data_IF_791884243650
#
_entry.id   IF_791884243650
#
_cell.length_a   1.000
_cell.length_b   1.000
_cell.length_c   1.000
_cell.angle_alpha   90.00
_cell.angle_beta   90.00
_cell.angle_gamma   90.00
#
_symmetry.space_group_name_H-M   'P 1'
#
loop_
_entity.id
_entity.type
_entity.pdbx_description
1 polymer ?
#
# COMPACT_ATOMS: atom_id res chain seq x y z
N UNK A 1 13.16 -2.68 -3.44
CA UNK A 1 12.57 -1.31 -3.00
C UNK A 1 12.89 -1.74 -1.38
N UNK A 2 13.37 -0.41 -1.08
CA UNK A 2 13.46 -0.41 -0.11
C UNK A 2 12.62 0.60 1.18
N UNK A 3 11.93 1.21 0.63
CA UNK A 3 10.61 1.91 1.56
C UNK A 3 9.47 2.43 0.41
N UNK A 4 8.26 2.41 0.74
CA UNK A 4 7.13 3.26 0.31
C UNK A 4 6.67 2.29 -0.97
N UNK A 5 6.03 2.65 -1.70
CA UNK A 5 5.08 2.03 -2.59
C UNK A 5 5.71 2.17 -4.24
N UNK A 6 5.28 0.92 -5.17
CA UNK A 6 5.56 1.39 -6.17
C UNK A 6 4.63 0.68 -6.66
N UNK A 7 3.69 1.40 -8.12
CA UNK A 7 3.36 0.49 -9.26
C UNK A 7 3.96 0.47 -10.68
N UNK A 8 3.96 -0.96 -11.08
CA UNK A 8 4.91 -1.68 -12.47
C UNK A 8 3.92 -2.18 -13.66
N UNK A 9 4.36 -1.79 -14.14
CA UNK A 9 3.79 -2.24 -15.90
C UNK A 9 4.86 -2.90 -16.57
N UNK A 10 5.17 -4.30 -16.53
CA UNK A 10 6.14 -5.44 -17.19
C UNK A 10 5.97 -5.44 -18.25
N UNK A 11 7.12 -5.21 -19.10
CA UNK A 11 6.30 -5.49 -20.74
C UNK A 11 6.82 -6.92 -20.66
N UNK A 12 5.93 -8.09 -22.08
CA UNK A 12 6.45 -8.92 -21.58
C UNK A 12 7.46 -9.73 -22.57
N UNK A 13 8.27 -10.15 -21.55
CA UNK A 13 9.71 -10.90 -22.12
C UNK A 13 10.03 -11.95 -21.35
N UNK A 14 9.91 -13.08 -21.50
CA UNK A 14 10.00 -14.55 -20.81
C UNK A 14 11.94 -14.83 -20.88
N UNK A 15 12.56 -14.32 -21.38
CA UNK A 15 13.93 -14.46 -21.22
C UNK A 15 14.39 -12.92 -20.22
N UNK A 16 13.53 -11.93 -20.11
CA UNK A 16 14.07 -11.05 -18.75
C UNK A 16 13.00 -10.73 -17.83
N UNK A 17 12.78 -11.80 -16.93
CA UNK A 17 11.95 -11.12 -15.96
C UNK A 17 12.48 -10.34 -14.72
N UNK A 18 11.32 -9.73 -14.52
CA UNK A 18 11.50 -8.25 -13.60
C UNK A 18 11.48 -8.89 -12.31
N UNK A 19 12.45 -9.12 -11.23
CA UNK A 19 12.59 -8.92 -10.11
C UNK A 19 12.65 -7.96 -9.04
N UNK A 20 11.52 -7.90 -8.04
CA UNK A 20 11.30 -6.70 -7.48
C UNK A 20 11.69 -7.29 -6.08
N UNK A 21 12.60 -7.08 -4.95
CA UNK A 21 13.24 -7.24 -3.48
C UNK A 21 12.63 -6.52 -2.99
N UNK A 22 11.70 -6.73 -1.97
CA UNK A 22 10.59 -6.14 -0.65
C UNK A 22 10.75 -6.68 0.03
N UNK A 23 11.33 -6.54 1.48
CA UNK A 23 11.87 -6.91 2.36
C UNK A 23 12.64 -8.50 2.41
N UNK A 24 12.05 -9.65 2.84
CA UNK A 24 12.33 -10.87 2.86
C UNK A 24 11.75 -11.45 1.70
N UNK A 25 11.09 -11.42 0.58
CA UNK A 25 10.14 -11.71 -0.34
C UNK A 25 11.18 -10.84 -2.08
N UNK A 26 10.91 -11.94 -2.87
CA UNK A 26 11.27 -11.69 -4.29
C UNK A 26 10.43 -12.06 -5.04
N UNK A 27 9.65 -10.67 -5.99
CA UNK A 27 8.28 -10.77 -6.23
C UNK A 27 8.96 -10.85 -8.11
N UNK A 28 8.60 -11.48 -8.82
CA UNK A 28 9.44 -12.14 -10.21
C UNK A 28 7.42 -11.71 -11.34
N UNK A 29 7.97 -11.13 -12.12
CA UNK A 29 6.73 -10.85 -13.06
C UNK A 29 7.52 -10.95 -14.44
N UNK A 30 6.56 -11.62 -15.53
CA UNK A 30 6.74 -11.39 -16.75
C UNK A 30 5.60 -10.60 -17.36
N UNK A 31 5.46 -9.68 -18.26
CA UNK A 31 4.10 -9.06 -18.76
C UNK A 31 3.25 -9.17 -17.92
N UNK A 32 3.44 -8.06 -16.81
CA UNK A 32 2.32 -7.74 -15.84
C UNK A 32 2.14 -7.00 -15.30
N UNK A 33 1.12 -6.09 -14.90
CA UNK A 33 0.84 -4.95 -13.71
C UNK A 33 0.62 -5.68 -12.51
N UNK A 34 1.86 -4.38 -11.38
CA UNK A 34 1.48 -4.89 -10.20
C UNK A 34 1.67 -3.62 -9.53
N UNK A 35 1.34 -3.50 -8.11
CA UNK A 35 1.51 -2.96 -6.86
C UNK A 35 2.45 -3.75 -6.20
N UNK A 36 3.60 -2.49 -5.01
CA UNK A 36 4.01 -3.47 -4.01
C UNK A 36 4.93 -2.29 -3.20
N UNK A 37 3.61 -2.67 -2.64
CA UNK A 37 4.05 -1.83 -0.90
C UNK A 37 5.04 -2.34 0.02
N UNK A 38 6.03 -1.58 0.59
CA UNK A 38 7.22 -1.86 1.55
C UNK A 38 6.54 -1.13 3.16
N UNK A 39 5.67 -1.92 3.93
CA UNK A 39 5.28 -1.18 5.12
C UNK A 39 6.30 -1.49 6.09
N UNK A 40 5.85 -1.34 7.74
CA UNK A 40 7.15 -0.92 8.67
C UNK A 40 7.49 -3.24 8.99
N UNK A 41 6.28 -3.53 8.68
CA UNK A 41 6.40 -5.35 9.09
C UNK A 41 5.47 -6.15 8.39
N UNK A 42 5.20 -5.20 7.22
CA UNK A 42 4.70 -6.40 5.95
C UNK A 42 5.43 -5.96 4.73
N UNK A 43 4.93 -7.01 3.99
CA UNK A 43 4.73 -6.30 2.15
C UNK A 43 3.53 -6.70 1.71
N UNK A 44 2.60 -5.25 0.93
CA UNK A 44 1.47 -5.52 0.24
C UNK A 44 1.83 -5.94 -1.06
N UNK A 45 1.43 -6.66 -1.56
CA UNK A 45 1.51 -6.58 -2.97
C UNK A 45 -0.38 -6.95 -3.91
N UNK A 46 -0.18 -5.92 -4.48
CA UNK A 46 -1.85 -5.87 -5.73
C UNK A 46 -1.21 -6.70 -6.63
N UNK A 47 -1.94 -7.04 -7.87
CA UNK A 47 -1.41 -7.62 -9.12
C UNK A 47 -2.94 -7.09 -9.66
N UNK A 48 -2.34 -6.53 -11.12
CA UNK A 48 -3.54 -5.71 -11.61
C UNK A 48 -3.60 -5.86 -13.02
N UNK A 49 -2.42 -6.92 -13.53
CA UNK A 49 -2.57 -7.18 -14.64
C UNK A 49 -1.94 -8.92 -14.57
N UNK A 50 -2.00 -9.78 -15.39
CA UNK A 50 -1.48 -10.95 -15.31
C UNK A 50 -1.36 -11.72 -14.18
N UNK A 51 0.00 -12.14 -13.91
CA UNK A 51 0.27 -13.42 -12.40
C UNK A 51 1.73 -12.69 -12.19
N UNK A 52 2.29 -12.88 -10.83
CA UNK A 52 3.31 -12.80 -10.14
C UNK A 52 3.57 -13.85 -9.45
N UNK A 53 4.95 -14.58 -9.71
CA UNK A 53 5.92 -15.33 -8.33
C UNK A 53 6.49 -14.72 -7.27
N UNK A 54 5.74 -15.10 -6.09
CA UNK A 54 6.48 -14.38 -5.11
C UNK A 54 7.19 -15.67 -3.97
N UNK A 55 8.49 -15.58 -3.70
CA UNK A 55 9.15 -16.33 -3.03
C UNK A 55 9.83 -15.49 -2.09
N UNK A 56 10.37 -16.73 -1.16
CA UNK A 56 11.51 -16.09 -0.16
C UNK A 56 12.93 -15.86 -0.60
N UNK A 57 13.75 -14.92 0.40
CA UNK A 57 15.10 -14.59 -0.55
C UNK A 57 15.98 -15.53 0.06
N UNK A 58 15.34 -16.22 1.21
CA UNK A 58 16.01 -17.18 1.55
C UNK A 58 16.23 -18.79 1.22
N UNK A 59 14.97 -18.82 0.40
CA UNK A 59 14.88 -19.93 -0.60
C UNK A 59 15.42 -19.99 -1.86
N UNK A 60 16.32 -18.96 -2.11
CA UNK A 60 17.28 -19.28 -3.22
C UNK A 60 18.26 -20.35 -3.64
N UNK A 61 17.52 -21.28 -4.85
CA UNK A 61 18.37 -21.71 -5.82
C UNK A 61 19.01 -20.75 -6.40
N UNK A 62 20.00 -21.31 -6.61
CA UNK A 62 20.71 -19.70 -7.56
C UNK A 62 20.79 -19.74 -8.94
N UNK A 63 19.63 -19.59 -9.51
CA UNK A 63 19.17 -19.51 -10.56
C UNK A 63 18.01 -18.22 -10.69
N UNK A 64 17.82 -17.47 -11.81
CA UNK A 64 16.57 -16.94 -12.32
C UNK A 64 15.13 -18.00 -12.13
N UNK A 65 14.52 -17.79 -11.54
CA UNK A 65 13.13 -18.88 -11.63
C UNK A 65 12.98 -18.26 -12.82
N UNK A 66 12.52 -19.48 -14.00
CA UNK A 66 11.78 -19.27 -14.83
C UNK A 66 10.57 -19.56 -14.26
N UNK A 67 9.19 -18.53 -15.09
CA UNK A 67 7.87 -18.86 -14.84
C UNK A 67 7.32 -20.38 -14.75
N UNK A 68 8.42 -21.12 -15.34
CA UNK A 68 7.91 -22.15 -16.03
C UNK A 68 8.36 -23.16 -14.64
N UNK A 69 9.23 -23.33 -13.78
CA UNK A 69 10.21 -23.65 -12.97
C UNK A 69 9.36 -23.29 -11.39
N UNK A 70 7.98 -22.56 -11.14
CA UNK A 70 7.34 -22.19 -10.27
C UNK A 70 7.10 -23.33 -8.91
N UNK A 71 7.28 -25.48 -9.64
CA UNK A 71 6.94 -25.79 -9.15
C UNK A 71 8.14 -26.40 -8.17
N UNK A 72 9.40 -25.80 -7.88
CA UNK A 72 10.40 -26.10 -7.63
C UNK A 72 10.78 -25.82 -5.96
N UNK A 73 10.21 -24.58 -5.39
CA UNK A 73 10.45 -24.09 -4.13
C UNK A 73 8.72 -24.51 -3.19
N UNK A 74 9.38 -24.93 -1.88
CA UNK A 74 8.15 -25.33 -1.43
C UNK A 74 7.35 -24.17 -1.02
N UNK A 75 8.40 -23.07 -0.81
CA UNK A 75 7.90 -21.76 -0.17
C UNK A 75 7.42 -20.77 -1.28
N UNK A 76 7.50 -21.04 -2.52
CA UNK A 76 6.55 -20.44 -3.83
C UNK A 76 5.55 -20.19 -3.93
N UNK A 77 4.89 -19.04 -4.44
CA UNK A 77 3.60 -19.37 -4.53
C UNK A 77 3.26 -18.25 -5.29
N UNK A 78 2.14 -18.04 -6.17
CA UNK A 78 1.59 -17.03 -7.42
C UNK A 78 0.32 -16.28 -6.50
N UNK A 79 0.50 -15.14 -7.15
CA UNK A 79 -0.35 -13.87 -7.15
C UNK A 79 -1.34 -13.83 -8.26
N UNK A 80 -2.19 -13.88 -8.59
CA UNK A 80 -2.77 -13.45 -10.03
C UNK A 80 -3.96 -11.82 -9.82
N UNK A 81 -4.08 -11.42 -11.15
CA UNK A 81 -5.05 -10.67 -11.58
C UNK A 81 -6.35 -10.47 -10.39
N UNK A 82 -6.40 -9.26 -9.48
CA UNK A 82 -7.16 -9.09 -9.08
C UNK A 82 -7.20 -9.37 -7.54
N UNK A 83 -6.01 -9.80 -7.27
CA UNK A 83 -5.66 -10.47 -5.97
C UNK A 83 -4.84 -9.36 -5.21
N UNK A 84 -4.61 -9.43 -3.95
CA UNK A 84 -4.12 -8.89 -2.87
C UNK A 84 -3.45 -9.71 -2.10
N UNK A 85 -2.12 -9.40 -2.24
CA UNK A 85 -1.23 -10.49 -0.69
C UNK A 85 -0.61 -9.56 0.04
N UNK A 86 -0.95 -10.02 1.37
CA UNK A 86 0.17 -9.49 2.37
C UNK A 86 0.78 -10.57 3.02
N UNK A 87 2.34 -9.87 2.64
CA UNK A 87 3.55 -11.21 3.01
C UNK A 87 4.36 -10.48 4.55
N UNK A 88 3.65 -11.59 5.50
CA UNK A 88 4.68 -11.30 6.50
C UNK A 88 5.49 -12.02 6.88
N UNK A 89 6.47 -12.18 8.03
CA UNK A 89 7.41 -13.11 7.99
C UNK A 89 6.79 -13.99 8.45
N UNK A 90 6.07 -14.33 8.96
CA UNK A 90 5.07 -15.45 9.94
C UNK A 90 3.83 -16.29 8.85
N UNK A 91 3.28 -14.79 7.84
CA UNK A 91 2.45 -15.28 7.64
C UNK A 91 2.14 -15.13 6.04
N UNK A 92 1.63 -15.67 5.06
CA UNK A 92 1.36 -15.00 4.18
C UNK A 92 -0.25 -15.01 3.63
N UNK A 93 -0.90 -14.18 3.65
CA UNK A 93 -2.46 -14.17 3.37
C UNK A 93 -2.61 -13.43 1.70
N UNK A 94 -3.35 -14.23 1.07
CA UNK A 94 -3.79 -14.14 -0.19
C UNK A 94 -5.45 -13.33 -0.27
N UNK A 95 -5.82 -13.14 -0.15
CA UNK A 95 -7.34 -12.09 -0.72
C UNK A 95 -7.55 -12.48 -2.10
N UNK A 96 -8.67 -12.53 -2.32
CA UNK A 96 -9.25 -11.83 -3.29
C UNK A 96 -10.23 -10.76 -3.28
N UNK A 97 -9.83 -10.02 -4.33
CA UNK A 97 -10.15 -8.46 -3.87
C UNK A 97 -11.35 -7.49 -5.00
N UNK A 98 -12.45 -7.16 -4.66
CA UNK A 98 -13.58 -6.47 -5.26
C UNK A 98 -12.82 -5.54 -6.09
N UNK A 99 -13.15 -5.11 -7.47
CA UNK A 99 -12.93 -4.23 -7.87
C UNK A 99 -12.93 -2.44 -7.54
N UNK A 100 -13.61 -2.59 -6.87
CA UNK A 100 -13.83 -1.05 -6.23
C UNK A 100 -12.43 -1.07 -4.87
N UNK A 101 -12.43 -1.52 -4.16
CA UNK A 101 -11.32 -1.92 -3.86
C UNK A 101 -10.17 -1.30 -4.06
N UNK A 102 -10.02 -2.38 -4.86
CA UNK A 102 -8.65 -2.52 -5.66
C UNK A 102 -8.53 -0.94 -6.31
N UNK A 103 -9.56 -0.33 -6.89
CA UNK A 103 -9.21 1.07 -7.30
C UNK A 103 -9.20 2.39 -6.26
N UNK A 104 -9.27 1.95 -4.95
CA UNK A 104 -8.98 2.85 -4.13
C UNK A 104 -7.99 2.74 -3.89
N UNK A 105 -7.39 1.25 -3.82
CA UNK A 105 -5.72 1.12 -3.26
C UNK A 105 -5.06 1.47 -4.28
N UNK A 106 -5.14 1.54 -4.99
CA UNK A 106 -4.14 2.33 -6.56
C UNK A 106 -4.66 3.82 -6.84
N UNK A 107 -5.70 4.57 -5.98
CA UNK A 107 -6.13 5.98 -6.12
C UNK A 107 -4.81 6.96 -6.39
N UNK A 108 -3.93 6.54 -5.34
CA UNK A 108 -2.56 7.27 -5.09
C UNK A 108 -1.89 7.39 -6.29
N UNK A 109 -2.34 6.61 -7.88
CA UNK A 109 -1.18 6.94 -8.87
C UNK A 109 -1.89 8.13 -9.53
N UNK A 110 -3.01 8.75 -9.36
CA UNK A 110 -3.64 9.91 -9.49
C UNK A 110 -3.47 10.99 -8.92
N UNK A 111 -2.77 11.06 -7.51
CA UNK A 111 -3.07 11.52 -6.61
C UNK A 111 -3.55 12.22 -5.32
N UNK A 112 -4.55 10.82 -5.79
CA UNK A 112 -5.70 10.35 -4.73
C UNK A 112 -5.85 9.63 -3.38
N UNK A 113 -6.40 9.43 -2.98
CA UNK A 113 -6.52 8.98 -1.61
C UNK A 113 -8.08 8.64 -1.33
N UNK A 114 -8.34 7.00 -0.58
CA UNK A 114 -10.17 7.09 -0.91
C UNK A 114 -10.24 5.93 0.72
N UNK A 115 -10.86 6.89 1.28
CA UNK A 115 -11.00 6.16 3.01
C UNK A 115 -12.29 5.88 2.91
N UNK A 116 -12.21 4.59 3.53
CA UNK A 116 -14.10 3.93 3.34
C UNK A 116 -14.40 3.25 4.35
N UNK A 117 -13.58 3.81 6.00
CA UNK A 117 -14.29 3.70 7.34
C UNK A 117 -13.03 3.57 8.11
N UNK A 118 -11.34 3.42 7.40
CA UNK A 118 -10.83 3.29 7.55
C UNK A 118 -10.19 4.51 9.12
N UNK A 119 -9.17 4.30 10.70
CA UNK A 119 -9.16 4.89 11.19
C UNK A 119 -9.09 6.32 11.08
N UNK A 120 -8.42 7.20 11.51
CA UNK A 120 -7.67 8.43 11.15
C UNK A 120 -7.04 8.65 11.34
N UNK A 121 -6.46 7.88 12.36
CA UNK A 121 -4.82 7.88 12.78
C UNK A 121 -4.40 7.23 11.71
N UNK A 122 -5.13 5.84 10.98
CA UNK A 122 -4.26 4.83 9.31
C UNK A 122 -4.45 6.37 8.31
N UNK A 123 -6.20 6.88 8.20
CA UNK A 123 -5.72 8.02 7.00
C UNK A 123 -4.57 9.28 7.12
N UNK A 124 -4.32 9.56 8.04
CA UNK A 124 -3.48 10.62 8.45
C UNK A 124 -1.66 9.85 8.19
N UNK A 125 -1.51 8.74 8.45
CA UNK A 125 -0.28 7.92 8.31
C UNK A 125 -0.20 7.84 6.74
N UNK A 126 -0.82 7.36 6.13
CA UNK A 126 -1.00 7.61 4.54
C UNK A 126 -1.19 9.07 3.60
N UNK A 127 -1.49 9.70 4.53
CA UNK A 127 -1.54 11.22 3.98
C UNK A 127 -0.11 11.89 4.01
N UNK A 128 0.37 11.44 5.00
CA UNK A 128 2.05 11.53 5.86
C UNK A 128 2.63 11.02 4.68
N UNK A 129 2.48 9.81 3.63
CA UNK A 129 3.58 9.34 2.97
C UNK A 129 3.59 10.29 1.47
N UNK A 130 1.97 11.10 0.89
CA UNK A 130 2.62 11.58 0.15
C UNK A 130 2.93 13.33 0.17
N UNK A 131 2.79 13.75 1.14
CA UNK A 131 2.93 15.21 1.90
C UNK A 131 4.11 14.93 2.63
N UNK A 132 4.73 16.27 3.18
CA UNK A 132 5.62 16.94 3.72
C UNK A 132 5.01 17.10 5.08
N UNK A 133 3.53 16.76 6.04
CA UNK A 133 2.91 16.61 7.41
C UNK A 133 3.39 15.65 8.00
N UNK A 134 3.01 16.08 9.16
CA UNK A 134 3.46 15.00 10.29
C UNK A 134 1.77 15.36 10.86
N UNK A 135 1.27 14.21 11.41
CA UNK A 135 0.29 14.45 12.26
C UNK A 135 0.08 13.69 13.49
N UNK A 136 0.23 14.55 14.40
CA UNK A 136 -0.09 14.71 15.89
C UNK A 136 -1.47 14.24 16.50
N UNK A 137 -2.42 13.58 17.33
CA UNK A 137 -3.40 13.38 17.93
C UNK A 137 -3.20 13.57 19.39
N UNK A 138 -4.56 14.41 19.97
CA UNK A 138 -4.62 15.10 21.28
C UNK A 138 -4.99 14.07 21.96
N UNK A 139 -6.01 13.32 21.44
CA UNK A 139 -6.86 12.04 22.24
C UNK A 139 -7.09 10.69 21.50
N UNK A 140 -7.04 9.54 21.83
CA UNK A 140 -7.25 8.17 21.66
C UNK A 140 -8.64 8.15 20.76
N UNK A 141 -9.31 8.87 21.13
CA UNK A 141 -10.94 8.90 20.44
C UNK A 141 -11.05 9.54 19.35
N UNK A 142 -10.03 10.63 18.64
CA UNK A 142 -9.92 11.16 17.57
C UNK A 142 -8.75 10.14 16.59
N UNK A 143 -7.97 9.33 16.91
CA UNK A 143 -7.54 8.63 16.35
C UNK A 143 -8.25 7.23 15.71
N UNK A 144 -8.99 6.72 16.73
CA UNK A 144 -9.95 5.84 16.61
C UNK A 144 -11.25 6.45 15.26
N UNK A 145 -11.14 7.44 14.85
CA UNK A 145 -12.47 7.99 14.58
C UNK A 145 -12.19 7.64 13.22
N UNK A 146 -13.57 6.68 11.99
CA UNK A 146 -13.54 6.37 11.09
C UNK A 146 -14.09 7.22 10.06
N UNK A 147 -13.42 7.17 9.08
CA UNK A 147 -13.20 8.60 8.22
C UNK A 147 -13.79 7.67 6.62
N UNK A 148 -14.62 8.54 6.26
CA UNK A 148 -14.82 8.26 4.42
C UNK A 148 -14.92 9.09 3.79
N UNK A 149 -13.75 9.12 2.31
CA UNK A 149 -13.94 10.41 1.71
C UNK A 149 -13.00 9.81 0.73
N UNK A 150 -12.78 10.84 -0.41
CA UNK A 150 -12.33 10.87 -2.03
C UNK A 150 -11.29 12.18 -0.95
N UNK A 151 -10.32 11.91 -1.40
CA UNK A 151 -9.01 13.04 -0.99
C UNK A 151 -8.26 13.09 -1.78
N UNK A 152 -7.66 14.82 -2.24
CA UNK A 152 -6.38 14.76 -3.39
C UNK A 152 -5.00 15.24 -2.06
N UNK A 153 -4.18 14.56 -2.30
CA UNK A 153 -2.81 14.41 -1.97
C UNK A 153 -2.25 15.98 -2.25
N UNK A 154 -2.66 17.13 -3.38
CA UNK A 154 -2.31 18.12 -3.06
C UNK A 154 -2.72 19.09 -2.54
N UNK A 155 -4.19 18.57 -1.72
CA UNK A 155 -4.90 19.72 -1.10
C UNK A 155 -5.15 19.13 0.49
N UNK A 156 -4.15 19.08 1.16
CA UNK A 156 -4.10 19.46 2.52
C UNK A 156 -5.28 20.24 2.98
N UNK A 157 -5.41 21.58 2.79
CA UNK A 157 -6.24 22.70 3.51
C UNK A 157 -7.66 22.06 3.22
N UNK A 158 -7.57 21.49 1.87
CA UNK A 158 -9.35 20.84 2.03
C UNK A 158 -9.67 20.03 2.41
N UNK A 159 -8.52 18.40 2.95
CA UNK A 159 -8.69 17.81 3.88
C UNK A 159 -9.19 18.37 5.49
N UNK A 160 -8.25 19.24 6.03
CA UNK A 160 -8.25 19.58 7.13
C UNK A 160 -9.81 20.32 7.18
N UNK A 161 -10.32 21.27 6.03
CA UNK A 161 -11.44 21.45 6.56
C UNK A 161 -12.62 20.95 6.85
N UNK A 162 -12.57 19.81 5.51
CA UNK A 162 -13.47 18.06 5.46
C UNK A 162 -13.63 17.63 6.63
N UNK A 163 -12.30 17.48 7.75
CA UNK A 163 -12.60 17.14 9.15
C UNK A 163 -12.87 17.94 9.79
N UNK A 164 -12.90 19.22 9.80
CA UNK A 164 -13.78 20.42 10.86
C UNK A 164 -15.05 20.10 10.62
N UNK A 165 -15.30 20.31 9.17
CA UNK A 165 -17.12 20.37 9.00
C UNK A 165 -17.66 18.93 9.10
N UNK A 166 -17.27 17.80 9.19
CA UNK A 166 -18.15 16.86 8.61
C UNK A 166 -17.55 15.19 9.81
N UNK A 167 -16.36 15.59 10.36
CA UNK A 167 -15.98 14.92 11.58
C UNK A 167 -16.02 15.85 13.17
N UNK A 168 -15.94 16.70 13.08
CA UNK A 168 -15.79 17.71 14.58
C UNK A 168 -14.25 17.35 14.75
N UNK A 169 -13.94 17.15 14.10
CA UNK A 169 -12.07 17.31 14.65
C UNK A 169 -12.10 18.65 14.37
N UNK A 170 -10.52 19.05 15.57
CA UNK A 170 -10.27 20.88 15.18
C UNK A 170 -8.75 20.19 15.11
N UNK A 171 -8.20 21.08 14.23
CA UNK A 171 -6.63 20.79 13.92
C UNK A 171 -6.00 21.93 14.71
N UNK A 172 -4.75 21.95 14.88
CA UNK A 172 -3.75 23.25 15.15
C UNK A 172 -2.39 22.56 14.49
N UNK A 173 -1.86 23.60 14.00
CA UNK A 173 -0.63 23.53 13.14
C UNK A 173 0.59 24.19 14.37
N UNK A 174 1.14 22.95 14.60
CA UNK A 174 1.98 22.95 15.54
C UNK A 174 3.52 23.63 15.27
N UNK A 175 4.07 23.30 14.24
CA UNK A 175 5.33 23.52 13.07
C UNK A 175 4.39 23.83 11.67
N UNK A 176 5.72 24.32 11.12
CA UNK A 176 5.24 24.75 9.48
C UNK A 176 4.92 22.61 8.63
N UNK A 177 5.48 21.78 9.65
CA UNK A 177 5.16 20.24 8.94
C UNK A 177 4.24 19.40 9.34
N UNK A 178 3.84 20.17 10.71
CA UNK A 178 3.45 19.53 12.32
C UNK A 178 1.78 19.67 12.54
N UNK A 179 0.91 18.68 12.59
CA UNK A 179 -0.45 19.63 12.72
C UNK A 179 -1.15 18.31 13.85
N UNK A 180 -1.00 19.20 14.92
CA UNK A 180 -1.83 18.35 16.00
C UNK A 180 -3.80 18.51 15.53
N UNK A 181 -4.64 17.08 15.56
CA UNK A 181 -5.69 16.48 15.27
C UNK A 181 -6.71 16.44 17.07
N UNK A 182 -7.77 16.98 17.04
CA UNK A 182 -8.17 16.36 18.07
C UNK A 182 -9.66 16.89 18.30
N UNK A 183 -10.67 15.81 18.78
CA UNK A 183 -11.81 16.56 19.26
C UNK A 183 -11.83 17.88 19.30
N UNK A 184 -13.26 18.17 18.36
CA UNK A 184 -13.96 19.89 18.98
C UNK A 184 -14.47 19.79 20.14
N UNK A 185 -14.28 20.33 21.08
CA UNK A 185 -14.95 20.57 22.81
C UNK A 185 -15.95 20.75 22.37
#
# INVERSE_FOLDING_TARGET
LLRGEMHVAVAHNEHKPLSVYAGSNIIQAVGTAFNVELGSEDVELIVTDGKVLVSDINSRTAAPLKLSDVYLSPKSFSVSKGQKAQLKASNTTIIGSDAAKLASDLAWQQGNLIFRGESLFDAMQEVSRYTNYQFDFGDEDTKSLQIAGFFKTSDISGLLAALESNFNVVFKKISNNQIRLSKKP
#
